data_IF_969792278213
#
_entry.id   IF_969792278213
#
_cell.length_a   1.000
_cell.length_b   1.000
_cell.length_c   1.000
_cell.angle_alpha   90.00
_cell.angle_beta   90.00
_cell.angle_gamma   90.00
#
_symmetry.space_group_name_H-M   'P 1'
#
loop_
_entity.id
_entity.type
_entity.pdbx_description
1 polymer ?
#
# COMPACT_ATOMS: atom_id res chain seq x y z
N UNK A 1 14.45 -3.66 8.68
CA UNK A 1 14.08 -3.91 7.59
C UNK A 1 12.62 -2.99 6.43
N UNK A 2 13.43 -2.00 5.99
CA UNK A 2 12.27 -1.04 5.19
C UNK A 2 11.08 -1.75 4.43
N UNK A 3 9.74 -1.33 5.02
CA UNK A 3 8.51 -2.24 4.66
C UNK A 3 8.45 -1.14 2.95
N UNK A 4 8.42 -2.11 2.03
CA UNK A 4 7.96 -1.56 0.99
C UNK A 4 6.34 -0.84 0.49
N UNK A 5 6.77 0.61 0.61
CA UNK A 5 5.98 1.65 0.00
C UNK A 5 5.36 1.04 -1.08
N UNK A 6 3.64 1.53 -1.30
CA UNK A 6 2.53 1.58 -2.09
C UNK A 6 3.52 2.36 -3.09
N UNK A 7 3.59 1.57 -4.75
CA UNK A 7 4.10 1.89 -5.83
C UNK A 7 5.90 1.86 -5.59
N UNK A 8 6.46 1.06 -4.85
CA UNK A 8 8.01 0.45 -5.07
C UNK A 8 7.82 -0.44 -5.65
N UNK A 9 8.80 -1.04 -6.29
CA UNK A 9 9.09 -2.48 -6.75
C UNK A 9 9.21 -3.95 -6.19
N UNK A 10 8.93 -3.58 -4.97
CA UNK A 10 8.77 -4.82 -4.24
C UNK A 10 7.21 -4.60 -3.71
N UNK A 11 6.57 -3.42 -3.62
CA UNK A 11 5.30 -3.86 -3.58
C UNK A 11 4.52 -4.27 -4.75
N UNK A 12 4.94 -3.41 -5.56
CA UNK A 12 4.26 -4.10 -6.79
C UNK A 12 4.00 -5.53 -7.60
N UNK A 13 5.35 -6.22 -7.33
CA UNK A 13 6.09 -7.04 -7.26
C UNK A 13 4.83 -8.47 -6.52
N UNK A 14 4.93 -7.95 -5.02
CA UNK A 14 3.90 -8.66 -4.14
C UNK A 14 2.32 -8.67 -4.76
N UNK A 15 2.04 -7.49 -5.08
CA UNK A 15 0.39 -7.43 -5.41
C UNK A 15 0.27 -7.86 -7.04
N UNK A 16 1.32 -8.06 -7.95
CA UNK A 16 1.32 -8.78 -8.94
C UNK A 16 1.12 -10.22 -8.68
N UNK A 17 1.52 -11.19 -7.45
CA UNK A 17 2.06 -12.26 -7.63
C UNK A 17 0.74 -12.71 -6.43
N UNK A 18 0.03 -11.99 -5.65
CA UNK A 18 -1.33 -11.68 -5.16
C UNK A 18 -2.36 -11.96 -6.42
N UNK A 19 -2.05 -10.76 -7.15
CA UNK A 19 -3.93 -10.79 -8.39
C UNK A 19 -3.28 -12.38 -8.97
N UNK A 20 -1.78 -12.39 -8.87
CA UNK A 20 -2.26 -13.98 -10.04
C UNK A 20 -2.44 -15.36 -9.19
N UNK A 21 -2.44 -15.46 -8.26
CA UNK A 21 -2.75 -16.45 -6.94
C UNK A 21 -4.61 -16.02 -6.97
N UNK A 22 -4.96 -14.93 -6.73
CA UNK A 22 -6.75 -14.99 -6.99
C UNK A 22 -7.32 -15.53 -8.21
N UNK A 23 -6.21 -14.78 -9.11
CA UNK A 23 -6.76 -15.79 -10.96
C UNK A 23 -6.99 -16.44 -11.15
N UNK A 24 -5.68 -17.39 -10.32
CA UNK A 24 -5.78 -19.24 -10.35
C UNK A 24 -6.91 -19.51 -9.82
N UNK A 25 -7.35 -18.97 -8.35
CA UNK A 25 -8.70 -19.47 -7.86
C UNK A 25 -9.49 -19.16 -8.57
N UNK A 26 -9.83 -19.15 -9.46
CA UNK A 26 -11.17 -18.23 -10.13
C UNK A 26 -11.57 -17.18 -9.83
N UNK A 27 -11.15 -16.12 -9.86
CA UNK A 27 -11.50 -14.80 -9.28
C UNK A 27 -11.62 -14.11 -10.85
N UNK A 28 -12.54 -13.43 -11.20
CA UNK A 28 -12.53 -12.54 -12.18
C UNK A 28 -10.67 -11.66 -12.11
N UNK A 29 -10.26 -11.09 -13.14
CA UNK A 29 -9.54 -9.99 -13.69
C UNK A 29 -9.28 -8.81 -12.80
N UNK A 30 -10.49 -8.04 -12.60
CA UNK A 30 -10.91 -7.24 -11.87
C UNK A 30 -11.41 -6.93 -10.49
N UNK A 31 -12.05 -7.83 -10.07
CA UNK A 31 -11.80 -8.79 -8.68
C UNK A 31 -9.95 -9.01 -7.68
N UNK A 32 -9.73 -9.75 -8.66
CA UNK A 32 -8.47 -10.16 -8.12
C UNK A 32 -7.26 -9.16 -8.01
N UNK A 33 -7.66 -8.31 -8.81
CA UNK A 33 -6.76 -6.46 -8.38
C UNK A 33 -7.21 -5.95 -7.50
N UNK A 34 -8.30 -5.94 -7.21
CA UNK A 34 -8.94 -5.16 -5.69
C UNK A 34 -8.42 -6.06 -4.39
N UNK A 35 -8.74 -7.42 -4.65
CA UNK A 35 -8.59 -8.37 -3.70
C UNK A 35 -6.68 -8.46 -3.31
N UNK A 36 -6.32 -8.19 -4.27
CA UNK A 36 -4.48 -8.17 -4.18
C UNK A 36 -4.54 -6.67 -3.65
N UNK A 37 -5.11 -5.60 -4.07
CA UNK A 37 -4.28 -4.57 -3.15
C UNK A 37 -5.43 -4.37 -1.38
N UNK A 38 -6.00 -5.29 -1.20
CA UNK A 38 -6.63 -5.45 -0.19
C UNK A 38 -6.30 -5.86 0.71
N UNK A 39 -5.53 -7.21 0.49
CA UNK A 39 -4.75 -7.83 1.19
C UNK A 39 -3.47 -7.41 1.61
N UNK A 40 -2.89 -5.94 0.45
CA UNK A 40 -1.62 -5.44 0.75
C UNK A 40 -1.90 -4.28 2.00
N UNK A 41 -3.18 -3.64 1.84
CA UNK A 41 -3.45 -2.48 2.97
C UNK A 41 -3.75 -2.87 4.17
N UNK A 42 -3.87 -4.29 4.55
CA UNK A 42 -4.59 -5.11 5.50
C UNK A 42 -3.27 -5.50 6.24
N UNK A 43 -2.48 -5.73 5.50
CA UNK A 43 -0.93 -6.66 6.05
C UNK A 43 0.27 -5.74 6.87
N UNK A 44 -0.03 -5.58 7.90
CA UNK A 44 1.19 -4.44 8.58
C UNK A 44 2.78 -4.11 8.20
N UNK A 45 3.04 -5.36 7.49
CA UNK A 45 4.15 -5.73 6.86
C UNK A 45 4.03 -4.70 5.40
N UNK A 46 3.11 -4.58 4.86
CA UNK A 46 2.59 -3.90 3.62
C UNK A 46 2.07 -2.69 3.55
N UNK A 47 1.71 -2.19 4.19
CA UNK A 47 1.03 -0.74 5.11
C UNK A 47 2.74 0.01 4.58
N UNK A 48 1.93 1.31 3.84
CA UNK A 48 2.61 2.68 3.67
C UNK A 48 2.99 3.03 5.48
N UNK A 49 4.23 3.57 5.92
CA UNK A 49 4.21 4.50 7.15
C UNK A 49 4.08 5.84 7.17
N UNK A 50 3.21 6.14 5.93
CA UNK A 50 2.91 7.69 5.28
C UNK A 50 4.06 8.11 4.99
N UNK A 51 3.61 9.47 5.33
CA UNK A 51 5.23 10.23 3.92
C UNK A 51 6.15 10.05 4.74
N UNK A 52 7.34 10.03 3.88
CA UNK A 52 9.19 9.79 4.37
C UNK A 52 9.48 11.10 4.63
N UNK A 53 8.73 12.11 4.37
CA UNK A 53 9.14 13.42 4.38
C UNK A 53 8.43 14.78 5.19
N UNK A 54 8.69 15.67 6.38
CA UNK A 54 7.91 16.09 6.21
C UNK A 54 6.89 17.14 5.15
N UNK A 55 7.45 16.97 3.74
CA UNK A 55 6.77 18.28 2.88
C UNK A 55 5.12 16.71 2.49
N UNK A 56 5.76 15.85 2.70
CA UNK A 56 4.66 14.43 2.41
C UNK A 56 3.55 14.79 3.47
N UNK A 57 3.72 15.51 4.55
CA UNK A 57 2.44 15.28 5.32
C UNK A 57 1.10 16.26 5.38
N UNK A 58 1.26 16.85 4.04
CA UNK A 58 0.25 17.68 3.84
C UNK A 58 0.35 19.02 3.98
N UNK A 59 -0.83 20.14 3.83
CA UNK A 59 -0.39 21.06 3.73
C UNK A 59 0.08 21.56 5.25
N UNK A 60 0.70 22.34 5.51
CA UNK A 60 1.22 22.86 6.95
C UNK A 60 0.42 23.32 8.02
N UNK A 61 -0.68 23.93 7.65
CA UNK A 61 -1.53 24.36 8.25
C UNK A 61 -2.83 23.14 8.63
N UNK A 62 -2.85 22.38 7.79
CA UNK A 62 -3.53 20.87 8.62
C UNK A 62 -2.99 20.11 9.17
N UNK A 63 -1.59 20.22 9.54
CA UNK A 63 -1.09 19.00 10.14
C UNK A 63 -1.51 19.35 11.69
N UNK A 64 -2.24 18.75 11.72
CA UNK A 64 -2.64 18.61 13.47
C UNK A 64 -1.49 17.99 14.14
N UNK A 65 -0.31 18.63 14.88
CA UNK A 65 0.74 18.66 15.41
C UNK A 65 1.20 19.80 16.14
N UNK A 66 1.39 21.19 16.16
CA UNK A 66 2.00 21.96 16.54
C UNK A 66 1.41 22.76 17.12
N UNK A 67 0.96 22.25 18.68
CA UNK A 67 0.83 23.23 19.60
C UNK A 67 2.13 22.55 21.22
N UNK A 68 3.09 23.54 20.71
CA UNK A 68 3.73 23.76 22.28
C UNK A 68 3.82 25.48 22.04
#
# INVERSE_FOLDING_TARGET
>A
MTMPEPGSKKYDTRRARLRRDAEQSGISDQEAGQAANETLRDDPRWQSRGPCTERGRGPKGERTGTTD
#
